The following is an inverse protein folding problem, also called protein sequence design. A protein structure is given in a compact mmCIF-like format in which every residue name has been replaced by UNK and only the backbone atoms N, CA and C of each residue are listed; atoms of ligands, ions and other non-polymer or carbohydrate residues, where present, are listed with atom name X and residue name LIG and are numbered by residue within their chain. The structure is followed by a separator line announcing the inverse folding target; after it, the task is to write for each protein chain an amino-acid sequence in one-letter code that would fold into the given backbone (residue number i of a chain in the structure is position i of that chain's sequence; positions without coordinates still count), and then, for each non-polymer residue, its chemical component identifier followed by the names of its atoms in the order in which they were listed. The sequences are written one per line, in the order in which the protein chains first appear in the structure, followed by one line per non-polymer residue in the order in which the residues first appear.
data_IF_185876703951
#
_entry.id   IF_185876703951
#
_cell.length_a   1.000
_cell.length_b   1.000
_cell.length_c   1.000
_cell.angle_alpha   90.00
_cell.angle_beta   90.00
_cell.angle_gamma   90.00
#
_symmetry.space_group_name_H-M   'P 1'
#
loop_
_entity.id
_entity.type
_entity.pdbx_description
1 polymer ?
#
# COMPACT_ATOMS: atom_id res chain seq x y z
N UNK A 1 -29.84 -5.14 -4.49
CA UNK A 1 -30.04 -5.47 -5.84
C UNK A 1 -29.33 -6.36 -6.31
N UNK A 2 -30.14 -7.75 -6.96
CA UNK A 2 -29.46 -9.31 -7.53
C UNK A 2 -29.49 -8.92 -8.60
N UNK A 3 -28.83 -9.27 -9.44
CA UNK A 3 -28.56 -9.85 -10.58
C UNK A 3 -28.18 -11.32 -11.04
N UNK A 4 -29.08 -11.69 -12.06
CA UNK A 4 -29.31 -13.35 -12.48
C UNK A 4 -28.36 -13.04 -13.92
N UNK A 5 -27.35 -13.87 -13.37
CA UNK A 5 -26.22 -14.06 -15.22
C UNK A 5 -26.24 -15.18 -15.32
N UNK A 6 -26.57 -15.75 -16.95
CA UNK A 6 -26.24 -17.12 -17.23
C UNK A 6 -24.80 -17.24 -18.43
N UNK A 7 -24.21 -18.29 -17.62
CA UNK A 7 -22.74 -18.63 -18.01
C UNK A 7 -22.92 -19.97 -19.24
N UNK A 8 -23.21 -19.50 -20.57
CA UNK A 8 -23.00 -20.76 -21.84
C UNK A 8 -22.10 -21.32 -21.75
N UNK A 9 -20.62 -21.01 -21.37
CA UNK A 9 -19.52 -21.90 -21.52
C UNK A 9 -19.85 -23.31 -20.14
N UNK A 10 -20.29 -22.81 -19.31
CA UNK A 10 -20.21 -23.64 -17.84
C UNK A 10 -21.58 -23.80 -17.78
N UNK A 11 -22.52 -23.43 -18.76
CA UNK A 11 -24.39 -23.95 -18.04
C UNK A 11 -24.58 -23.98 -17.07
N UNK A 12 -24.79 -22.65 -16.52
CA UNK A 12 -24.74 -22.68 -15.35
C UNK A 12 -25.28 -21.13 -15.13
N UNK A 13 -26.54 -20.86 -14.23
CA UNK A 13 -26.85 -19.93 -13.75
C UNK A 13 -26.40 -19.05 -12.00
N UNK A 14 -25.78 -17.98 -12.30
CA UNK A 14 -25.13 -17.50 -11.30
C UNK A 14 -26.13 -16.46 -10.99
N UNK A 15 -26.24 -16.53 -9.54
CA UNK A 15 -26.84 -15.17 -8.74
C UNK A 15 -26.02 -14.29 -8.23
N UNK A 16 -26.03 -13.09 -8.28
CA UNK A 16 -25.13 -12.41 -7.65
C UNK A 16 -26.22 -11.35 -6.21
N UNK A 17 -25.63 -11.47 -5.22
CA UNK A 17 -26.59 -10.98 -4.18
C UNK A 17 -25.39 -9.67 -3.37
N UNK A 18 -26.09 -8.51 -3.61
CA UNK A 18 -25.53 -7.44 -2.69
C UNK A 18 -26.10 -7.77 -1.27
N UNK A 19 -25.24 -7.62 -0.48
CA UNK A 19 -25.52 -7.59 1.03
C UNK A 19 -24.93 -6.14 1.43
N UNK A 20 -25.51 -5.49 1.80
CA UNK A 20 -25.02 -4.02 3.01
C UNK A 20 -25.09 -4.96 4.42
N UNK A 21 -23.85 -4.82 4.94
CA UNK A 21 -22.95 -4.81 5.73
C UNK A 21 -22.92 -3.46 6.83
N UNK A 22 -23.51 -3.08 7.98
CA UNK A 22 -23.02 -2.16 8.47
C UNK A 22 -21.59 -2.43 9.59
N UNK A 23 -20.92 -1.66 9.66
CA UNK A 23 -19.79 -1.55 10.73
C UNK A 23 -19.70 -0.65 11.38
N UNK A 24 -19.24 -1.20 12.73
CA UNK A 24 -19.00 0.83 13.61
C UNK A 24 -17.79 0.71 13.35
N UNK A 25 -17.32 1.68 13.33
CA UNK A 25 -15.93 2.62 13.32
C UNK A 25 -15.33 1.77 14.85
N UNK A 26 -13.73 1.68 14.58
CA UNK A 26 -13.17 1.50 15.71
C UNK A 26 -13.05 2.41 16.49
N UNK A 27 -12.70 2.43 18.14
CA UNK A 27 -12.55 3.25 19.14
C UNK A 27 -10.98 3.22 18.81
N UNK A 28 -9.94 4.64 19.35
CA UNK A 28 -9.12 4.25 19.33
C UNK A 28 -8.27 5.41 18.94
N UNK A 29 -7.17 5.52 18.85
CA UNK A 29 -6.39 6.40 18.27
C UNK A 29 -4.61 6.09 17.83
N UNK A 30 -4.81 4.50 17.82
CA UNK A 30 -3.64 3.94 17.01
C UNK A 30 -3.59 4.13 15.43
N UNK A 31 -2.66 4.35 15.20
CA UNK A 31 -2.38 4.83 13.34
C UNK A 31 -1.54 3.36 13.07
N UNK A 32 -1.19 2.81 12.10
CA UNK A 32 -0.46 1.73 11.15
C UNK A 32 -0.38 2.65 10.00
N UNK A 33 1.19 3.13 9.90
CA UNK A 33 1.82 4.14 8.91
C UNK A 33 1.82 2.78 7.97
N UNK A 34 1.89 3.47 6.25
CA UNK A 34 2.09 2.32 4.99
C UNK A 34 2.23 3.08 4.31
N UNK A 35 3.95 2.56 3.56
CA UNK A 35 4.56 3.31 2.37
C UNK A 35 4.48 2.36 1.36
N UNK A 36 3.91 2.56 0.26
CA UNK A 36 3.52 1.65 -1.03
C UNK A 36 5.02 1.66 -2.24
N UNK A 37 4.92 0.61 -2.81
CA UNK A 37 6.46 1.02 -3.46
C UNK A 37 6.44 -0.24 -4.40
N UNK A 38 7.56 -0.29 -5.07
CA UNK A 38 7.56 -1.36 -6.26
C UNK A 38 8.62 -2.58 -6.10
N UNK A 39 9.31 -2.57 -5.02
CA UNK A 39 10.05 -3.67 -4.39
C UNK A 39 9.62 -4.18 -3.33
N UNK A 40 8.74 -3.29 -2.31
CA UNK A 40 7.88 -3.89 -1.66
C UNK A 40 6.24 -3.41 -2.06
N UNK A 41 5.05 -4.50 -2.35
CA UNK A 41 3.97 -3.49 -2.45
C UNK A 41 3.37 -2.99 -1.49
N UNK A 42 4.03 -2.82 -0.02
CA UNK A 42 4.16 -2.13 1.01
C UNK A 42 5.05 -2.36 2.54
N UNK A 43 5.28 -1.52 2.81
CA UNK A 43 6.07 -1.62 4.04
C UNK A 43 5.48 -0.67 5.11
N UNK A 44 5.26 -1.55 6.17
CA UNK A 44 4.71 -0.52 7.64
C UNK A 44 5.51 -0.22 8.56
N UNK A 45 4.82 0.61 9.49
CA UNK A 45 5.66 1.16 10.09
C UNK A 45 6.11 0.56 11.84
N UNK A 46 5.24 -0.62 12.11
CA UNK A 46 5.77 -1.61 12.78
C UNK A 46 6.55 -2.66 12.11
N UNK A 47 7.02 -2.06 11.03
CA UNK A 47 8.33 -3.20 10.28
C UNK A 47 8.22 -4.35 9.77
N UNK A 48 7.10 -4.21 9.23
CA UNK A 48 6.09 -5.25 8.18
C UNK A 48 6.90 -5.20 6.43
N UNK A 49 7.13 -6.29 5.90
CA UNK A 49 7.36 -5.53 4.09
C UNK A 49 7.09 -6.91 3.55
N UNK A 50 5.90 -6.08 2.71
CA UNK A 50 5.27 -6.92 1.77
C UNK A 50 5.82 -7.12 0.93
N UNK A 51 6.47 -8.30 0.19
CA UNK A 51 7.48 -8.36 -0.86
C UNK A 51 6.44 -8.12 -2.05
N UNK A 52 7.04 -7.71 -3.46
CA UNK A 52 6.60 -7.52 -4.51
C UNK A 52 7.35 -8.17 -5.54
N UNK A 53 8.21 -8.78 -5.03
CA UNK A 53 9.16 -9.66 -6.02
C UNK A 53 8.10 -10.94 -6.99
N UNK A 54 6.92 -11.55 -6.73
CA UNK A 54 6.62 -12.12 -6.75
C UNK A 54 5.55 -11.30 -8.06
N UNK A 55 4.85 -9.99 -7.59
CA UNK A 55 3.99 -9.54 -8.18
C UNK A 55 4.70 -8.85 -9.75
N UNK A 56 6.05 -8.36 -9.38
CA UNK A 56 7.07 -8.20 -10.33
C UNK A 56 7.44 -8.81 -11.52
N UNK A 57 7.62 -10.10 -10.80
CA UNK A 57 8.37 -11.28 -12.11
C UNK A 57 7.03 -11.80 -12.70
N UNK A 58 5.85 -11.61 -12.38
CA UNK A 58 4.65 -11.87 -12.81
C UNK A 58 4.25 -10.63 -13.98
N UNK A 59 4.08 -9.84 -13.72
CA UNK A 59 4.21 -8.77 -14.63
C UNK A 59 5.39 -8.27 -15.75
N UNK A 60 6.27 -9.24 -15.55
CA UNK A 60 7.60 -9.54 -16.16
C UNK A 60 7.79 -10.61 -17.40
N UNK A 61 6.34 -11.80 -16.84
CA UNK A 61 6.50 -13.01 -17.35
C UNK A 61 5.34 -12.69 -18.82
N UNK A 62 4.50 -12.16 -18.06
CA UNK A 62 3.24 -11.90 -18.72
C UNK A 62 3.63 -10.75 -20.17
N UNK A 63 4.52 -9.95 -19.76
CA UNK A 63 4.70 -8.67 -20.61
C UNK A 63 5.36 -9.50 -21.67
N UNK A 64 6.59 -10.27 -21.29
CA UNK A 64 7.51 -11.30 -22.15
C UNK A 64 6.52 -12.09 -22.92
N UNK A 65 5.80 -12.83 -22.46
CA UNK A 65 4.68 -13.54 -23.48
C UNK A 65 4.26 -12.73 -24.35
N UNK A 66 3.39 -11.90 -24.07
CA UNK A 66 2.43 -11.32 -24.49
C UNK A 66 3.19 -10.68 -25.93
N UNK A 67 4.51 -10.03 -26.15
CA UNK A 67 5.36 -9.60 -26.96
C UNK A 67 6.03 -10.30 -27.85
N UNK A 68 6.16 -11.78 -27.50
CA UNK A 68 6.54 -13.31 -28.22
C UNK A 68 5.33 -13.63 -29.04
N UNK A 69 4.18 -13.60 -28.65
CA UNK A 69 3.06 -13.92 -29.09
C UNK A 69 2.36 -12.65 -30.14
N UNK A 70 2.78 -11.03 -30.15
CA UNK A 70 2.10 -9.78 -30.58
C UNK A 70 3.57 -10.27 -32.11
N UNK A 71 4.50 -10.61 -31.90
CA UNK A 71 5.94 -9.83 -32.57
C UNK A 71 5.55 -11.53 -33.58
N UNK A 72 5.15 -12.44 -32.77
CA UNK A 72 4.84 -13.69 -34.28
C UNK A 72 3.28 -13.38 -35.31
N UNK A 73 2.58 -12.48 -34.90
CA UNK A 73 2.00 -12.37 -35.39
C UNK A 73 0.47 -13.48 -36.22
N UNK A 74 0.45 -14.67 -35.98
CA UNK A 74 -0.43 -15.42 -36.61
C UNK A 74 -1.98 -15.59 -36.37
N UNK A 75 -2.42 -15.60 -36.82
CA UNK A 75 -3.98 -16.16 -36.28
C UNK A 75 -4.35 -17.08 -35.26
N UNK A 76 -3.39 -18.14 -34.97
CA UNK A 76 -3.27 -18.88 -34.02
C UNK A 76 -2.70 -18.41 -32.79
N UNK A 77 -1.73 -17.03 -33.18
CA UNK A 77 -1.34 -15.95 -32.12
C UNK A 77 -2.16 -15.37 -30.95
N UNK A 78 -2.85 -14.80 -32.18
CA UNK A 78 -4.11 -13.78 -32.05
C UNK A 78 -5.25 -14.67 -30.94
N UNK A 79 -5.80 -16.26 -31.87
CA UNK A 79 -6.25 -17.05 -30.40
C UNK A 79 -5.92 -17.45 -28.92
N UNK A 80 -4.42 -17.44 -28.81
CA UNK A 80 -3.94 -17.47 -27.73
C UNK A 80 -3.79 -16.22 -26.60
N UNK A 81 -3.51 -15.29 -27.80
CA UNK A 81 -3.66 -13.94 -26.97
C UNK A 81 -4.68 -13.75 -26.34
N UNK A 82 -6.20 -13.90 -27.23
CA UNK A 82 -7.84 -13.79 -26.46
C UNK A 82 -7.97 -14.77 -25.17
N UNK A 83 -7.27 -16.37 -25.09
CA UNK A 83 -7.59 -17.24 -23.98
C UNK A 83 -6.58 -16.72 -23.13
N UNK A 84 -5.14 -16.03 -23.32
CA UNK A 84 -4.48 -15.32 -22.15
C UNK A 84 -5.38 -14.11 -21.25
N UNK A 85 -6.12 -13.18 -22.13
CA UNK A 85 -6.13 -12.15 -21.52
C UNK A 85 -7.29 -12.28 -20.49
N UNK A 86 -7.12 -11.30 -19.31
CA UNK A 86 -7.01 -11.00 -18.07
C UNK A 86 -6.66 -11.91 -17.23
N UNK A 87 -5.73 -12.74 -17.89
CA UNK A 87 -4.60 -13.60 -17.05
C UNK A 87 -3.63 -12.95 -15.73
N UNK A 88 -3.38 -11.91 -16.40
CA UNK A 88 -2.25 -11.47 -15.85
C UNK A 88 -2.97 -10.24 -14.55
N UNK A 89 -4.09 -9.84 -14.86
CA UNK A 89 -5.28 -8.84 -14.12
C UNK A 89 -5.44 -9.62 -13.02
N UNK A 90 -5.90 -10.93 -13.42
CA UNK A 90 -6.16 -11.79 -12.48
C UNK A 90 -4.87 -12.40 -10.99
N UNK A 91 -4.23 -12.58 -12.04
CA UNK A 91 -2.60 -12.56 -11.11
C UNK A 91 -2.22 -11.59 -10.22
N UNK A 92 -2.39 -10.12 -10.86
CA UNK A 92 -2.13 -9.35 -10.14
C UNK A 92 -3.14 -8.97 -9.06
N UNK A 93 -4.45 -8.86 -9.14
CA UNK A 93 -5.39 -8.75 -8.09
C UNK A 93 -5.11 -9.75 -7.09
N UNK A 94 -4.96 -11.03 -7.41
CA UNK A 94 -5.04 -12.47 -6.24
C UNK A 94 -3.84 -11.46 -5.41
N UNK A 95 -2.71 -11.62 -5.93
CA UNK A 95 -1.33 -10.81 -4.83
C UNK A 95 -1.94 -9.34 -3.89
N UNK A 96 -2.45 -8.60 -4.59
CA UNK A 96 -2.70 -7.22 -4.09
C UNK A 96 -4.05 -7.37 -3.13
N UNK A 97 -4.79 -8.58 -3.27
CA UNK A 97 -5.62 -9.11 -2.22
C UNK A 97 -4.87 -9.53 -1.02
N UNK A 98 -4.26 -10.77 -1.41
CA UNK A 98 -3.37 -11.41 -0.50
C UNK A 98 -2.81 -9.92 0.65
N UNK A 99 -2.04 -9.20 -0.18
CA UNK A 99 -1.54 -7.81 0.60
C UNK A 99 -2.13 -7.14 1.51
N UNK A 100 -3.20 -6.69 0.90
CA UNK A 100 -4.31 -5.82 1.89
C UNK A 100 -4.84 -6.32 2.67
N UNK A 101 -5.42 -7.67 2.93
CA UNK A 101 -5.99 -8.78 3.71
C UNK A 101 -4.94 -8.46 5.19
N UNK A 102 -3.48 -9.07 4.64
CA UNK A 102 -2.17 -9.29 5.62
C UNK A 102 -1.84 -7.87 6.09
N UNK A 103 -2.29 -6.62 5.46
CA UNK A 103 -2.08 -5.17 6.17
C UNK A 103 -3.11 -4.67 6.85
N UNK A 104 -4.40 -5.27 6.84
CA UNK A 104 -5.60 -5.09 7.91
C UNK A 104 -5.72 -6.20 9.00
N UNK A 105 -5.14 -7.09 8.76
CA UNK A 105 -5.11 -8.34 9.56
C UNK A 105 -3.57 -7.69 10.49
N UNK A 106 -2.89 -7.43 10.27
CA UNK A 106 -1.46 -6.45 11.05
C UNK A 106 -1.80 -5.81 11.89
N UNK A 107 -2.68 -4.01 11.20
CA UNK A 107 -3.15 -3.17 12.19
C UNK A 107 -3.97 -3.96 12.88
N UNK A 108 -5.11 -4.58 13.05
CA UNK A 108 -5.69 -5.49 13.40
C UNK A 108 -4.90 -6.15 14.78
N UNK A 109 -4.27 -6.73 14.61
CA UNK A 109 -3.06 -7.53 15.59
C UNK A 109 -2.47 -6.15 16.95
N UNK A 110 -2.28 -4.57 15.90
CA UNK A 110 -1.47 -3.95 16.87
C UNK A 110 -2.46 -3.01 17.39
N UNK A 111 -3.84 -3.37 17.24
CA UNK A 111 -5.16 -2.11 17.60
C UNK A 111 -5.33 -0.97 17.11
N UNK A 112 -4.66 -0.90 16.00
CA UNK A 112 -4.68 0.44 15.12
C UNK A 112 -6.17 0.67 14.74
N UNK A 113 -6.83 1.80 14.97
CA UNK A 113 -7.93 2.03 14.33
C UNK A 113 -7.65 3.25 13.27
N UNK A 114 -6.66 3.07 12.57
CA UNK A 114 -6.56 4.02 11.52
C UNK A 114 -5.26 3.39 11.10
N UNK A 115 -5.59 3.16 9.14
CA UNK A 115 -4.16 3.06 8.58
C UNK A 115 -3.94 4.26 7.87
N UNK A 116 -2.76 5.09 8.20
CA UNK A 116 -2.09 6.07 7.33
C UNK A 116 -1.59 5.29 5.69
N UNK A 117 -2.02 5.44 4.77
CA UNK A 117 -1.21 4.61 3.87
C UNK A 117 -0.91 6.13 2.52
N UNK A 118 0.03 6.01 2.09
CA UNK A 118 0.50 6.34 1.59
C UNK A 118 -0.42 6.96 0.07
N UNK A 119 -0.79 8.36 -0.28
CA UNK A 119 -1.95 9.04 -1.07
C UNK A 119 -1.08 8.88 -2.85
N UNK A 120 -1.84 8.40 -3.37
CA UNK A 120 -1.15 8.05 -5.11
C UNK A 120 -1.79 9.98 -5.17
N UNK A 121 -0.58 10.86 -5.75
CA UNK A 121 -0.16 11.57 -6.24
C UNK A 121 -0.55 11.23 -8.14
N UNK A 122 -0.78 12.19 -8.57
CA UNK A 122 -0.40 12.20 -10.61
C UNK A 122 0.92 11.86 -10.54
N UNK A 123 1.12 10.81 -10.22
CA UNK A 123 2.48 9.25 -11.01
C UNK A 123 3.43 10.27 -12.20
N UNK A 124 2.15 10.27 -12.79
CA UNK A 124 2.41 10.67 -14.61
C UNK A 124 3.09 11.92 -14.96
N UNK A 125 3.00 12.99 -13.63
CA UNK A 125 4.25 14.18 -14.04
C UNK A 125 5.45 13.99 -13.02
N UNK A 126 5.78 13.56 -12.17
CA UNK A 126 7.36 13.23 -12.15
C UNK A 126 8.29 12.36 -12.24
N UNK A 127 7.47 11.23 -13.21
CA UNK A 127 8.13 9.76 -14.34
C UNK A 127 8.82 10.55 -15.37
N UNK A 128 8.66 11.84 -15.52
CA UNK A 128 9.28 12.06 -17.18
C UNK A 128 10.86 12.30 -17.31
N UNK A 129 11.11 11.55 -16.33
CA UNK A 129 12.52 10.81 -16.40
C UNK A 129 13.30 9.86 -16.12
N UNK A 130 11.81 8.83 -15.59
CA UNK A 130 12.37 7.66 -15.11
C UNK A 130 12.31 6.35 -17.16
N UNK A 131 13.14 5.24 -16.52
CA UNK A 131 12.92 4.37 -17.50
C UNK A 131 11.93 3.62 -17.88
N UNK A 132 11.47 3.71 -19.32
CA UNK A 132 9.65 3.23 -19.55
C UNK A 132 9.96 1.80 -18.65
N UNK A 133 10.89 0.72 -18.58
CA UNK A 133 10.73 -0.61 -17.73
C UNK A 133 9.62 0.00 -16.56
N UNK A 134 10.46 1.00 -15.51
CA UNK A 134 10.11 1.33 -14.49
C UNK A 134 8.44 1.93 -14.36
N UNK A 135 8.34 2.55 -15.55
CA UNK A 135 7.02 3.05 -16.29
C UNK A 135 6.31 2.07 -15.99
N UNK A 136 6.52 1.30 -16.99
CA UNK A 136 5.68 0.08 -17.10
C UNK A 136 5.13 -0.69 -15.69
N UNK A 137 6.08 -1.10 -14.91
CA UNK A 137 5.86 -1.78 -13.42
C UNK A 137 5.49 -1.22 -12.85
N UNK A 138 5.64 0.40 -12.50
CA UNK A 138 4.89 0.93 -12.12
C UNK A 138 3.78 1.53 -12.55
N UNK A 139 2.41 0.14 -12.42
CA UNK A 139 0.92 0.46 -12.65
C UNK A 139 0.60 1.45 -11.98
N UNK A 140 0.32 2.72 -11.83
CA UNK A 140 -0.62 3.51 -11.10
C UNK A 140 -2.22 2.80 -10.50
N UNK A 141 -2.77 2.07 -11.73
CA UNK A 141 -3.59 1.37 -10.90
C UNK A 141 -3.63 0.09 -10.16
N UNK A 142 -2.57 -0.83 -10.33
CA UNK A 142 -2.63 -1.23 -8.89
C UNK A 142 -1.93 -0.84 -7.43
N UNK A 143 -1.41 0.33 -7.32
CA UNK A 143 -1.38 1.12 -6.23
C UNK A 143 -2.67 1.74 -5.85
N UNK A 144 -3.77 1.80 -6.66
CA UNK A 144 -5.14 2.45 -6.51
C UNK A 144 -5.98 1.01 -5.87
N UNK A 145 -5.78 0.05 -6.76
CA UNK A 145 -6.53 -1.44 -6.74
C UNK A 145 -6.19 -1.43 -4.91
N UNK A 146 -4.86 -1.60 -4.59
CA UNK A 146 -4.38 -2.10 -3.16
C UNK A 146 -5.34 -1.26 -2.15
N UNK A 147 -4.96 0.46 -2.47
CA UNK A 147 -5.68 1.18 -1.59
C UNK A 147 -7.58 1.20 -1.45
N UNK A 148 -8.18 0.68 -2.62
CA UNK A 148 -9.51 0.50 -2.09
C UNK A 148 -9.68 -0.76 -1.97
N UNK A 149 -9.02 -1.91 -2.25
CA UNK A 149 -8.66 -3.03 -1.43
C UNK A 149 -8.57 -3.32 0.00
N UNK A 150 -7.90 -2.22 0.42
CA UNK A 150 -6.99 -2.06 1.68
C UNK A 150 -8.37 -1.66 2.63
N UNK A 151 -9.18 -0.30 1.97
CA UNK A 151 -10.23 0.30 2.57
C UNK A 151 -11.70 -0.59 2.59
N UNK A 152 -11.44 -1.03 1.56
CA UNK A 152 -12.96 -2.34 2.14
C UNK A 152 -12.68 -2.92 2.84
N UNK A 153 -11.20 -4.47 3.23
CA UNK A 153 -10.94 -5.10 4.44
C UNK A 153 -10.83 -4.42 5.20
N UNK A 154 -10.42 -3.50 5.49
CA UNK A 154 -10.32 -2.39 6.57
C UNK A 154 -11.97 -2.24 7.44
N UNK A 155 -12.99 -1.75 6.29
CA UNK A 155 -14.34 -1.18 6.82
C UNK A 155 -15.04 -2.23 7.46
N UNK A 156 -14.23 -4.16 7.53
CA UNK A 156 -15.63 -4.95 8.00
C UNK A 156 -14.44 -5.02 9.66
N UNK A 157 -13.73 -4.37 9.88
CA UNK A 157 -12.39 -4.53 11.41
C UNK A 157 -13.17 -2.90 11.72
N UNK A 158 -14.36 -2.11 11.33
CA UNK A 158 -14.12 -1.33 11.73
C UNK A 158 -12.67 0.04 11.96
N UNK A 159 -11.46 -0.27 10.64
CA UNK A 159 -10.35 0.32 10.93
C UNK A 159 -10.54 1.75 9.37
N UNK A 160 -10.15 2.34 10.00
CA UNK A 160 -10.28 3.47 9.19
C UNK A 160 -9.48 4.01 8.01
N UNK A 161 -9.19 3.88 6.78
CA UNK A 161 -7.99 4.10 6.24
C UNK A 161 -7.92 5.64 5.00
N UNK A 162 -6.83 6.93 5.73
CA UNK A 162 -6.88 7.70 5.28
C UNK A 162 -5.16 8.09 4.53
N UNK A 163 -5.87 8.15 3.29
CA UNK A 163 -4.66 8.53 2.14
C UNK A 163 -3.90 9.87 2.68
N UNK A 164 -2.28 9.84 2.61
CA UNK A 164 -1.55 10.55 3.38
C UNK A 164 -0.67 11.33 2.31
N UNK A 165 -0.47 12.12 1.31
CA UNK A 165 0.31 12.89 0.65
C UNK A 165 1.99 12.72 0.57
N UNK A 166 2.48 12.32 -0.28
CA UNK A 166 4.08 11.49 0.43
C UNK A 166 4.89 12.08 -0.28
N UNK A 167 4.41 13.55 -0.03
CA UNK A 167 5.65 15.13 0.14
C UNK A 167 7.14 14.67 0.72
N UNK A 168 8.06 14.65 0.58
CA UNK A 168 9.28 14.51 1.53
C UNK A 168 9.40 13.49 2.23
N UNK A 169 8.22 12.33 2.51
CA UNK A 169 8.38 11.24 3.13
C UNK A 169 9.71 10.12 3.08
N UNK A 170 10.59 10.37 1.82
CA UNK A 170 11.85 9.83 1.79
C UNK A 170 12.75 10.32 2.04
N UNK A 171 12.42 11.71 2.08
CA UNK A 171 13.59 12.27 2.46
C UNK A 171 13.44 12.96 3.92
N UNK A 172 13.03 12.39 4.54
CA UNK A 172 12.68 12.96 6.01
C UNK A 172 13.03 12.03 7.00
N UNK A 173 13.85 12.27 7.94
CA UNK A 173 14.27 11.34 9.28
C UNK A 173 12.92 11.09 9.94
N UNK A 174 12.62 9.83 10.11
CA UNK A 174 11.19 9.84 11.09
C UNK A 174 11.79 9.54 12.68
N UNK A 175 12.97 10.10 12.87
CA UNK A 175 13.49 9.89 14.45
C UNK A 175 13.58 11.86 14.58
N UNK A 176 14.06 12.70 14.02
CA UNK A 176 14.73 13.93 14.52
C UNK A 176 14.21 14.87 14.12
N UNK A 177 13.42 14.45 12.55
CA UNK A 177 12.47 15.32 11.62
C UNK A 177 13.26 15.95 10.43
N UNK A 178 14.55 15.78 10.49
CA UNK A 178 15.40 16.68 9.35
C UNK A 178 15.08 16.25 8.07
N UNK A 179 14.96 17.07 7.40
CA UNK A 179 14.61 17.17 5.68
C UNK A 179 15.57 17.10 5.00
N UNK A 180 16.40 15.97 4.28
CA UNK A 180 17.15 16.78 3.33
C UNK A 180 17.23 15.33 2.07
N UNK A 181 17.67 15.82 0.88
CA UNK A 181 17.37 14.79 -0.39
C UNK A 181 18.45 14.09 -0.40
N UNK A 182 19.82 14.21 0.31
CA UNK A 182 20.79 13.62 0.75
C UNK A 182 20.67 12.55 1.82
N UNK A 183 19.49 12.11 2.35
CA UNK A 183 19.00 11.49 3.79
C UNK A 183 19.22 9.60 2.84
N UNK A 184 18.44 9.82 1.71
CA UNK A 184 17.74 8.52 1.06
C UNK A 184 19.16 8.34 -0.17
N UNK A 185 19.81 7.35 0.00
CA UNK A 185 20.66 7.04 -1.13
C UNK A 185 19.70 5.84 -2.33
N UNK A 186 19.35 6.95 -3.52
CA UNK A 186 18.04 6.12 -4.65
C UNK A 186 18.57 4.76 -4.98
N UNK A 187 20.05 4.83 -4.81
CA UNK A 187 20.68 3.40 -5.71
C UNK A 187 19.99 2.02 -4.54
N UNK A 188 20.95 2.17 -3.40
CA UNK A 188 20.64 1.37 -2.63
C UNK A 188 19.37 1.30 -2.05
N UNK A 189 18.37 2.36 -1.69
CA UNK A 189 17.24 2.32 -0.98
C UNK A 189 17.65 2.46 0.62
N UNK A 190 18.69 2.79 0.83
CA UNK A 190 18.97 3.08 2.48
C UNK A 190 19.17 4.55 2.55
N UNK A 191 18.29 4.24 3.89
CA UNK A 191 18.66 5.82 4.65
C UNK A 191 19.60 6.25 5.69
N UNK A 192 20.47 7.16 5.33
CA UNK A 192 21.40 7.91 6.36
C UNK A 192 20.59 9.01 6.97
N UNK A 193 20.37 9.55 8.06
CA UNK A 193 20.46 10.89 8.42
C UNK A 193 21.61 11.64 8.71
N UNK A 194 21.75 13.20 7.84
CA UNK A 194 22.73 13.54 8.16
C UNK A 194 22.88 14.59 9.10
N UNK A 195 21.95 14.53 10.11
CA UNK A 195 21.86 15.54 11.49
C UNK A 195 21.75 14.27 12.34
N UNK A 196 21.33 13.30 12.65
CA UNK A 196 21.52 12.48 14.00
C UNK A 196 22.08 10.87 13.38
N UNK A 197 22.45 11.10 12.25
CA UNK A 197 23.28 9.32 12.07
C UNK A 197 22.70 8.44 11.89
N UNK A 198 20.96 8.32 12.26
CA UNK A 198 20.56 7.22 12.16
C UNK A 198 20.07 6.65 11.20
N UNK A 199 20.60 5.07 11.09
CA UNK A 199 20.09 4.42 9.85
C UNK A 199 19.08 3.55 9.59
N UNK A 200 18.37 3.72 8.92
CA UNK A 200 17.34 2.52 8.29
C UNK A 200 17.16 1.73 7.03
N UNK A 201 16.30 1.37 6.74
CA UNK A 201 15.55 0.61 5.33
C UNK A 201 14.34 2.08 4.74
N UNK A 202 14.89 2.37 3.71
CA UNK A 202 14.21 4.30 3.27
C UNK A 202 12.96 3.76 3.17
N UNK A 203 11.87 2.82 3.02
CA UNK A 203 10.82 2.60 3.00
C UNK A 203 9.80 1.96 4.09
N UNK A 204 11.03 1.46 5.27
CA UNK A 204 10.69 1.50 6.70
C UNK A 204 10.34 3.14 7.41
N UNK A 205 11.36 3.48 6.83
CA UNK A 205 11.47 5.06 6.93
C UNK A 205 10.42 5.81 6.37
N UNK A 206 10.11 5.98 5.53
CA UNK A 206 8.52 6.28 4.64
C UNK A 206 7.67 5.87 5.21
N UNK A 207 7.58 4.67 5.94
CA UNK A 207 6.40 3.96 6.23
C UNK A 207 5.86 4.91 7.84
N UNK A 208 6.80 5.25 8.62
CA UNK A 208 6.85 5.98 9.83
C UNK A 208 6.49 6.90 9.35
N UNK A 209 7.24 7.75 8.56
CA UNK A 209 6.61 9.43 8.05
C UNK A 209 5.34 9.29 7.49
N UNK A 210 4.32 8.52 6.86
CA UNK A 210 3.39 8.72 6.47
C UNK A 210 2.04 8.80 7.72
N UNK A 211 2.63 7.43 8.83
CA UNK A 211 2.04 7.65 9.92
C UNK A 211 2.10 8.96 10.63
N UNK A 212 3.34 9.50 10.63
CA UNK A 212 3.30 10.75 11.41
C UNK A 212 3.08 11.53 11.13
N UNK A 213 2.74 11.73 9.83
CA UNK A 213 1.73 12.69 8.77
C UNK A 213 0.70 13.07 9.41
N UNK A 214 0.16 11.78 9.24
CA UNK A 214 -1.85 11.88 10.30
C UNK A 214 -1.33 12.43 11.50
N UNK A 215 -0.59 12.17 12.27
CA UNK A 215 -0.82 12.67 13.69
C UNK A 215 -0.05 14.58 13.56
N UNK A 216 0.33 14.83 12.48
CA UNK A 216 0.76 16.35 12.51
C UNK A 216 0.11 17.20 11.72
N UNK A 217 -0.98 16.24 10.95
CA UNK A 217 -1.86 17.34 10.40
C UNK A 217 -3.02 18.45 11.28
N UNK A 218 -2.97 19.74 10.53
CA UNK A 218 -4.24 20.85 11.52
C UNK A 218 -5.33 19.79 12.23
N UNK A 219 -5.73 20.57 13.59
CA UNK A 219 -6.98 19.64 13.91
C UNK A 219 -7.73 19.78 13.35
N UNK A 220 -8.10 20.54 12.41
CA UNK A 220 -9.65 20.35 11.32
C UNK A 220 -9.16 19.62 10.11
N UNK A 221 -8.27 19.17 10.14
CA UNK A 221 -7.75 17.95 9.07
C UNK A 221 -7.02 16.44 9.39
N UNK A 222 -7.02 16.17 10.83
CA UNK A 222 -7.29 14.84 11.39
C UNK A 222 -8.39 14.06 11.14
N UNK A 223 -9.03 12.89 10.75
CA UNK A 223 -10.05 12.36 11.33
C UNK A 223 -10.67 12.24 12.52
N UNK A 224 -12.19 12.35 12.73
CA UNK A 224 -12.48 12.14 14.08
C UNK A 224 -11.96 11.08 14.89
N UNK A 225 -11.83 11.60 15.84
CA UNK A 225 -11.24 10.12 17.15
C UNK A 225 -10.03 10.06 17.43
N UNK A 226 -8.84 10.58 16.14
CA UNK A 226 -7.82 10.73 16.68
C UNK A 226 -7.05 11.47 17.30
N UNK A 227 -7.34 12.43 18.15
CA UNK A 227 -6.72 13.23 19.28
C UNK A 227 -5.33 13.13 19.16
N UNK A 228 -5.08 12.90 20.13
CA UNK A 228 -3.15 13.19 20.88
C UNK A 228 -2.70 11.52 20.30
N UNK A 229 -3.17 11.05 18.94
CA UNK A 229 -2.77 9.58 18.50
C UNK A 229 -1.50 9.18 18.46
N UNK A 230 -1.61 7.98 18.00
CA UNK A 230 -0.31 6.88 18.66
C UNK A 230 0.13 6.16 17.46
N UNK A 231 1.51 6.81 16.63
CA UNK A 231 1.80 5.81 15.37
C UNK A 231 2.23 4.38 16.01
N UNK A 232 1.60 3.15 15.49
CA UNK A 232 2.02 2.07 16.26
C UNK A 232 3.45 1.63 15.59
N UNK A 233 4.65 1.25 16.34
CA UNK A 233 5.99 0.71 15.84
C UNK A 233 5.97 -0.58 16.03
N UNK A 234 6.91 -1.39 15.70
CA UNK A 234 7.78 -2.66 16.10
C UNK A 234 7.37 -2.99 17.32
N UNK A 235 8.47 -2.32 18.39
CA UNK A 235 7.90 -2.68 20.06
C UNK A 235 7.16 -1.27 20.69
N UNK A 236 6.65 -0.44 20.11
CA UNK A 236 5.81 0.05 21.11
C UNK A 236 5.01 0.84 20.24
N UNK A 237 4.65 2.05 21.38
CA UNK A 237 4.17 3.57 20.06
C UNK A 237 4.86 4.55 20.30
N UNK A 238 4.54 5.59 19.30
CA UNK A 238 5.27 6.58 19.11
C UNK A 238 4.27 7.97 19.21
N UNK A 239 3.68 9.16 19.70
CA UNK A 239 2.88 10.06 19.71
C UNK A 239 3.34 11.44 18.64
N UNK A 240 2.52 12.36 18.51
CA UNK A 240 2.72 13.38 17.37
C UNK A 240 3.86 14.21 18.33
N UNK A 241 4.39 14.31 19.45
CA UNK A 241 5.37 15.18 20.19
C UNK A 241 6.62 14.04 20.19
N UNK A 242 6.46 12.90 19.65
CA UNK A 242 7.65 12.06 19.81
C UNK A 242 8.12 11.38 20.90
N UNK A 243 7.26 11.47 21.86
CA UNK A 243 7.10 10.18 23.31
C UNK A 243 6.90 8.98 22.74
N UNK A 244 8.25 8.03 23.31
CA UNK A 244 7.64 6.77 22.80
C UNK A 244 7.67 6.05 24.05
N UNK A 245 6.05 4.90 23.72
CA UNK A 245 5.76 3.62 24.92
C UNK A 245 6.05 2.83 24.58
N UNK A 246 7.00 1.72 25.06
CA UNK A 246 6.55 0.05 24.91
C UNK A 246 5.23 -0.48 24.92
N UNK A 247 5.79 -1.69 23.90
CA UNK A 247 4.28 -2.63 24.48
C UNK A 247 4.75 -3.21 25.41
N UNK A 248 3.63 -3.18 26.36
CA UNK A 248 3.72 -4.09 27.36
C UNK A 248 4.41 -3.41 28.72
N UNK A 249 4.39 -1.99 28.64
CA UNK A 249 4.24 -1.03 29.68
C UNK A 249 3.17 -0.60 30.38
N UNK A 250 2.68 -1.41 31.24
CA UNK A 250 1.43 -1.06 32.10
C UNK A 250 1.65 0.06 33.12
N UNK A 251 1.14 0.78 32.98
CA UNK A 251 1.19 1.49 34.63
C UNK A 251 0.92 0.87 35.63
#
# INVERSE_FOLDING_TARGET
MGTLHYDEGEDAFYLHIVLLKESEQRSGDRILGVDLNLKNVAVTSTGSFYDGGRLLWGQNHYFRVRRSLQDKGTRSTTQTLRQLSGRENRFVLDRLHTASRRIVEEADRHDCAYIAIEGLTPIRENMRGSNRTVQRQMHSWAFRELQEMVAYNAAEYGIRVEPIPPAFTSQTCSRCGHKSSTNRDSSTGWFECKECGQEYDGDYNAAKNIGKKLLTLPSGQRPDGLGDGQLALKSGTVNGSGDYTTHGATP
#
